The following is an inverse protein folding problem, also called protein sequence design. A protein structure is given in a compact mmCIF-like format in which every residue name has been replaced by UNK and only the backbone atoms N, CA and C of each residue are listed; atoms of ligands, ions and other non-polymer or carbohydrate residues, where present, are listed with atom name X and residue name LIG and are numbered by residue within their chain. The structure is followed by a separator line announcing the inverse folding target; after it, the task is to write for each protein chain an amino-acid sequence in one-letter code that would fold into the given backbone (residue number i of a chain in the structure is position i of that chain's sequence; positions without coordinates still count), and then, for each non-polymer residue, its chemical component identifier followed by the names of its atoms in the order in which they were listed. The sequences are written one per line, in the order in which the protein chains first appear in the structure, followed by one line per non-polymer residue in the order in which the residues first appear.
data_IF_633268071784
#
_entry.id   IF_633268071784
#
_cell.length_a   1.000
_cell.length_b   1.000
_cell.length_c   1.000
_cell.angle_alpha   90.00
_cell.angle_beta   90.00
_cell.angle_gamma   90.00
#
_symmetry.space_group_name_H-M   'P 1'
#
loop_
_entity.id
_entity.type
_entity.pdbx_description
1 polymer ?
#
# COMPACT_ATOMS: atom_id res chain seq x y z
N UNK A 1 9.40 -8.55 -19.77
CA UNK A 1 8.68 -8.74 -18.77
C UNK A 1 9.12 -8.14 -17.33
N UNK A 2 7.75 -6.57 -17.08
CA UNK A 2 8.62 -5.96 -16.33
C UNK A 2 8.85 -6.28 -14.66
N UNK A 3 10.17 -6.63 -14.46
CA UNK A 3 10.21 -7.17 -13.05
C UNK A 3 9.37 -6.09 -12.05
N UNK A 4 8.66 -6.14 -11.23
CA UNK A 4 7.88 -5.97 -10.82
C UNK A 4 8.27 -6.28 -9.72
N UNK A 5 9.62 -5.96 -9.02
CA UNK A 5 10.87 -5.80 -8.02
C UNK A 5 9.64 -4.93 -7.03
N UNK A 6 9.00 -5.88 -6.18
CA UNK A 6 7.94 -5.64 -4.88
C UNK A 6 9.18 -4.74 -3.94
N UNK A 7 8.33 -3.61 -3.42
CA UNK A 7 9.59 -3.04 -2.97
C UNK A 7 9.33 -3.20 -1.16
N UNK A 8 9.89 -3.96 -0.65
CA UNK A 8 9.82 -3.70 1.03
C UNK A 8 10.54 -2.63 1.52
N UNK A 9 10.49 -2.85 2.52
CA UNK A 9 10.94 -1.46 4.21
C UNK A 9 11.11 -0.20 3.86
N UNK A 10 12.34 0.78 3.89
CA UNK A 10 12.14 1.99 2.81
C UNK A 10 11.93 2.15 1.70
N UNK A 11 12.13 1.23 0.53
CA UNK A 11 11.20 1.70 -0.24
C UNK A 11 9.76 2.06 -0.90
N UNK A 12 8.95 1.11 -0.02
CA UNK A 12 8.24 1.03 -0.07
C UNK A 12 7.25 2.08 0.80
N UNK A 13 7.90 2.96 1.74
CA UNK A 13 7.51 4.32 2.61
C UNK A 13 7.62 5.13 1.70
N UNK A 14 8.66 5.38 0.87
CA UNK A 14 9.29 6.56 -0.28
C UNK A 14 7.50 6.52 -1.07
N UNK A 15 7.29 5.25 -1.30
CA UNK A 15 6.24 4.90 -2.60
C UNK A 15 4.90 5.72 -1.52
N UNK A 16 4.93 5.15 -0.73
CA UNK A 16 3.71 5.40 0.04
C UNK A 16 3.38 6.94 0.15
N UNK A 17 4.78 7.71 0.45
CA UNK A 17 4.68 8.91 0.66
C UNK A 17 4.54 9.77 -0.86
N UNK A 18 5.38 9.16 -1.80
CA UNK A 18 5.33 9.81 -3.02
C UNK A 18 3.34 10.02 -3.43
N UNK A 19 3.14 8.71 -3.05
CA UNK A 19 1.52 8.55 -3.65
C UNK A 19 0.60 9.43 -2.64
N UNK A 20 0.82 9.06 -1.47
CA UNK A 20 -0.09 10.44 -0.37
C UNK A 20 0.02 11.62 -0.67
N UNK A 21 1.34 12.18 -1.30
CA UNK A 21 1.26 13.61 -1.61
C UNK A 21 0.37 13.63 -2.92
N UNK A 22 0.57 13.13 -3.79
CA UNK A 22 0.19 12.84 -5.07
C UNK A 22 -1.73 13.45 -4.76
N UNK A 23 -1.98 12.59 -4.17
CA UNK A 23 -3.20 12.55 -2.97
C UNK A 23 -3.40 13.54 -2.44
N UNK A 24 -2.86 14.65 -2.35
CA UNK A 24 -2.95 15.61 -1.38
C UNK A 24 -3.24 15.59 0.47
N UNK A 25 -2.74 14.10 0.66
CA UNK A 25 -2.95 13.40 2.44
C UNK A 25 -1.82 13.65 3.12
N UNK A 26 -1.99 14.44 4.01
CA UNK A 26 -0.97 14.86 4.70
C UNK A 26 -0.51 14.04 5.58
N UNK A 27 0.95 14.11 5.37
CA UNK A 27 1.92 12.83 6.15
C UNK A 27 2.46 13.51 7.42
N UNK A 28 1.37 13.42 8.35
CA UNK A 28 1.38 13.84 9.71
C UNK A 28 2.82 13.17 10.42
N UNK A 29 3.82 13.90 11.43
CA UNK A 29 4.75 13.37 11.96
C UNK A 29 4.25 12.04 12.76
N UNK A 30 4.89 10.61 12.62
CA UNK A 30 4.56 9.73 13.61
C UNK A 30 3.71 8.33 12.50
N UNK A 31 2.98 8.60 11.57
CA UNK A 31 2.00 8.10 10.59
C UNK A 31 2.80 7.25 10.25
N UNK A 32 1.97 5.95 10.93
CA UNK A 32 2.34 4.48 10.64
C UNK A 32 2.45 4.00 8.82
N UNK A 33 3.26 3.22 8.15
CA UNK A 33 2.95 3.14 6.92
C UNK A 33 1.73 2.63 6.89
N UNK A 34 1.14 1.60 7.29
CA UNK A 34 -0.47 0.71 7.42
C UNK A 34 -1.24 2.13 7.30
N UNK A 35 -1.43 3.31 8.16
CA UNK A 35 -1.99 3.94 8.28
C UNK A 35 -1.97 5.20 7.04
N UNK A 36 -1.16 5.80 6.65
CA UNK A 36 -0.88 6.03 5.21
C UNK A 36 -0.90 5.06 4.22
N UNK A 37 -1.28 3.76 4.25
CA UNK A 37 -1.35 3.22 3.06
C UNK A 37 -2.80 3.13 2.78
N UNK A 38 -3.28 2.66 4.52
CA UNK A 38 -5.38 3.13 4.30
C UNK A 38 -5.52 4.02 3.83
N UNK A 39 -5.52 5.67 4.30
CA UNK A 39 -5.92 6.73 3.95
C UNK A 39 -5.45 6.99 2.56
N UNK A 40 -4.72 6.56 2.04
CA UNK A 40 -4.45 6.24 -0.14
C UNK A 40 -5.27 5.81 -0.25
N UNK A 41 -5.62 3.84 -0.15
CA UNK A 41 -6.46 3.85 -0.64
C UNK A 41 -8.22 4.19 -0.48
N UNK A 42 -8.61 4.22 0.74
CA UNK A 42 -9.71 5.03 0.82
C UNK A 42 -9.75 6.46 -0.08
N UNK A 43 -8.53 7.27 -0.19
CA UNK A 43 -8.52 8.22 -1.08
C UNK A 43 -8.70 7.79 -2.96
N UNK A 44 -8.30 6.51 -2.97
CA UNK A 44 -7.88 6.37 -4.35
C UNK A 44 -9.63 5.38 -4.46
N UNK A 45 -10.76 5.60 -3.82
CA UNK A 45 -11.48 4.63 -3.52
C UNK A 45 -11.66 2.80 -3.44
N UNK A 46 -10.64 2.85 -3.25
CA UNK A 46 -10.07 1.54 -2.38
C UNK A 46 -10.57 1.03 -1.16
N UNK A 47 -10.83 -0.07 -0.87
CA UNK A 47 -10.93 -0.59 0.49
C UNK A 47 -9.19 -0.65 1.47
N UNK A 48 -9.51 -0.04 2.03
CA UNK A 48 -8.20 -0.24 3.19
C UNK A 48 -7.90 -1.71 3.65
N UNK A 49 -7.51 -2.30 2.70
CA UNK A 49 -6.75 -4.16 3.05
C UNK A 49 -5.37 -4.46 3.52
N UNK A 50 -4.73 -3.18 3.48
CA UNK A 50 -3.18 -2.95 4.01
C UNK A 50 -3.38 -3.61 5.04
N UNK A 51 -2.50 -4.57 5.44
CA UNK A 51 -2.50 -5.12 6.96
C UNK A 51 -3.50 -5.45 7.91
N UNK A 52 -4.61 -5.57 7.11
CA UNK A 52 -6.10 -5.94 7.87
C UNK A 52 -6.84 -6.87 7.81
N UNK A 53 -6.01 -7.18 6.50
CA UNK A 53 -6.99 -9.06 5.49
C UNK A 53 -5.68 -9.59 5.50
N UNK A 54 -5.73 -10.73 5.82
CA UNK A 54 -4.93 -12.24 5.78
C UNK A 54 -5.06 -11.97 4.43
N UNK A 55 -5.63 -11.87 3.75
CA UNK A 55 -6.03 -12.26 1.93
C UNK A 55 -6.23 -11.39 1.14
N UNK A 56 -5.23 -11.66 -0.27
CA UNK A 56 -4.92 -9.97 -1.17
C UNK A 56 -5.71 -10.92 -2.44
N UNK A 57 -6.68 -10.52 -3.29
CA UNK A 57 -7.21 -11.01 -4.38
C UNK A 57 -6.90 -9.97 -5.74
N UNK A 58 -6.00 -8.82 -5.12
CA UNK A 58 -6.20 -7.64 -6.23
C UNK A 58 -4.84 -7.94 -6.82
N UNK A 59 -3.99 -8.70 -7.98
CA UNK A 59 -3.30 -8.62 -8.36
C UNK A 59 -2.07 -7.90 -8.99
N UNK A 60 -3.11 -6.52 -8.70
CA UNK A 60 -2.70 -4.87 -9.38
C UNK A 60 -2.27 -4.28 -7.51
N UNK A 61 -2.12 -4.88 -6.82
CA UNK A 61 -1.73 -4.48 -5.53
C UNK A 61 -0.97 -3.91 -5.27
N UNK A 62 -0.51 -2.39 -5.85
CA UNK A 62 1.05 -1.98 -5.42
C UNK A 62 1.48 -1.89 -4.00
N UNK A 63 0.76 -2.41 -3.24
CA UNK A 63 0.71 -2.61 -1.88
C UNK A 63 1.81 -4.29 -1.25
N UNK A 64 1.07 -5.17 -2.41
CA UNK A 64 1.47 -6.35 -1.76
C UNK A 64 2.68 -6.66 -1.27
N UNK A 65 3.54 -6.06 -1.38
CA UNK A 65 5.01 -6.56 -1.52
C UNK A 65 5.21 -6.13 0.19
N UNK A 66 4.57 -6.07 1.27
CA UNK A 66 4.87 -5.71 2.68
C UNK A 66 2.92 -5.60 3.36
N UNK A 67 2.17 -5.82 2.24
CA UNK A 67 1.07 -6.26 3.07
C UNK A 67 0.73 -7.42 4.04
N UNK A 68 1.66 -8.18 4.06
CA UNK A 68 1.82 -9.66 4.47
C UNK A 68 0.66 -10.46 4.37
N UNK A 69 -0.32 -10.27 3.33
CA UNK A 69 -1.61 -10.78 2.66
C UNK A 69 -0.75 -12.54 1.77
N UNK A 70 -1.84 -12.99 2.10
CA UNK A 70 -1.76 -14.22 1.46
C UNK A 70 -1.89 -13.70 -0.16
N UNK A 71 -1.54 -14.06 -1.03
CA UNK A 71 -2.01 -13.87 -2.24
C UNK A 71 -3.34 -15.09 -2.98
N UNK A 72 -4.74 -14.68 -2.87
CA UNK A 72 -5.05 -15.88 -3.21
C UNK A 72 -5.59 -15.36 -4.72
N UNK A 73 -4.94 -16.24 -5.39
CA UNK A 73 -5.02 -16.49 -6.85
C UNK A 73 -6.22 -17.21 -7.47
N UNK A 74 -7.97 -16.52 -7.62
CA UNK A 74 -8.68 -17.67 -8.02
C UNK A 74 -8.57 -17.75 -9.31
#
# INVERSE_FOLDING_TARGET
MSDKKYKKGPKLFSLARKRALMLGIPQEKGVKLAELIGRIQEKEGNPSCFRKKEVCSETACCWQASCDARMERK
#
